data_IF_812535623426
#
_entry.id   IF_812535623426
#
_cell.length_a   1.000
_cell.length_b   1.000
_cell.length_c   1.000
_cell.angle_alpha   90.00
_cell.angle_beta   90.00
_cell.angle_gamma   90.00
#
_symmetry.space_group_name_H-M   'P 1'
#
loop_
_entity.id
_entity.type
_entity.pdbx_description
1 polymer ?
#
# COMPACT_ATOMS: atom_id res chain seq x y z
N UNK A 1 18.82 11.99 -5.85
CA UNK A 1 19.24 10.56 -5.13
C UNK A 1 20.01 10.03 -5.81
N UNK A 2 20.52 9.46 -5.33
CA UNK A 2 21.48 7.85 -6.16
C UNK A 2 20.92 6.37 -5.98
N UNK A 3 20.92 5.69 -7.33
CA UNK A 3 20.14 4.86 -6.89
C UNK A 3 20.71 3.46 -6.21
N UNK A 4 19.89 2.94 -5.30
CA UNK A 4 20.37 1.95 -4.22
C UNK A 4 19.69 0.65 -4.56
N UNK A 5 20.44 -0.78 -4.32
CA UNK A 5 19.34 -1.87 -4.47
C UNK A 5 19.36 -2.24 -3.03
N UNK A 6 18.25 -3.10 -2.57
CA UNK A 6 18.40 -3.26 -1.45
C UNK A 6 17.89 -4.75 -1.48
N UNK A 7 18.37 -5.65 -0.38
CA UNK A 7 18.33 -6.91 -0.94
C UNK A 7 17.15 -8.02 0.07
N UNK A 8 16.18 -8.54 -0.66
CA UNK A 8 15.36 -9.27 0.62
C UNK A 8 16.38 -10.11 1.51
N UNK A 9 16.48 -10.41 3.13
CA UNK A 9 16.47 -11.54 3.58
C UNK A 9 15.86 -13.04 3.37
N UNK A 10 16.62 -13.86 3.86
CA UNK A 10 16.39 -15.32 2.96
C UNK A 10 15.05 -15.49 3.49
N UNK A 11 14.59 -15.04 4.64
CA UNK A 11 13.36 -15.65 5.37
C UNK A 11 12.08 -14.95 4.56
N UNK A 12 12.33 -13.52 4.32
CA UNK A 12 11.38 -12.72 3.70
C UNK A 12 11.00 -13.29 1.97
N UNK A 13 12.06 -13.98 1.61
CA UNK A 13 11.92 -14.85 0.16
C UNK A 13 11.36 -15.90 0.16
N UNK A 14 11.43 -16.58 0.86
CA UNK A 14 10.63 -17.85 1.19
C UNK A 14 9.46 -17.69 1.38
N UNK A 15 8.89 -16.63 2.50
CA UNK A 15 7.85 -16.50 2.46
C UNK A 15 6.90 -15.90 1.35
N UNK A 16 7.44 -14.88 0.43
CA UNK A 16 7.17 -14.39 -0.95
C UNK A 16 7.16 -16.04 -2.03
N UNK A 17 7.91 -16.71 -1.88
CA UNK A 17 7.89 -17.97 -2.95
C UNK A 17 6.45 -18.78 -2.34
N UNK A 18 6.31 -18.90 -1.04
CA UNK A 18 5.23 -19.91 -0.53
C UNK A 18 3.55 -19.33 -0.64
N UNK A 19 3.75 -17.64 -0.50
CA UNK A 19 2.29 -16.70 -0.29
C UNK A 19 2.05 -16.75 -2.70
N UNK A 20 3.19 -16.67 -3.22
CA UNK A 20 2.98 -16.35 -4.87
C UNK A 20 1.82 -18.54 -4.71
N UNK A 21 2.66 -19.24 -4.40
CA UNK A 21 1.47 -20.66 -4.85
C UNK A 21 0.39 -20.46 -4.11
N UNK A 22 -0.32 -19.53 -2.63
CA UNK A 22 -0.74 -20.01 -2.24
C UNK A 22 -2.14 -18.89 -2.73
N UNK A 23 -1.58 -17.88 -3.06
CA UNK A 23 -2.57 -17.20 -3.95
C UNK A 23 -2.80 -17.28 -5.25
N UNK A 24 -2.61 -17.92 -5.79
CA UNK A 24 -2.81 -18.80 -7.34
C UNK A 24 -4.23 -18.83 -7.36
N UNK A 25 -4.70 -19.36 -6.52
CA UNK A 25 -6.27 -19.38 -6.68
C UNK A 25 -7.22 -18.43 -6.70
N UNK A 26 -6.44 -17.33 -6.18
CA UNK A 26 -7.43 -16.25 -5.85
C UNK A 26 -6.88 -14.98 -5.72
N UNK A 27 -6.54 -14.32 -7.12
CA UNK A 27 -5.57 -13.39 -7.65
C UNK A 27 -5.92 -12.02 -7.63
N UNK A 28 -7.94 -12.06 -6.95
CA UNK A 28 -8.34 -11.10 -6.78
C UNK A 28 -7.92 -9.99 -5.08
N UNK A 29 -7.37 -11.24 -4.50
CA UNK A 29 -6.75 -10.77 -2.96
C UNK A 29 -5.56 -9.80 -3.35
N UNK A 30 -4.75 -9.67 -4.18
CA UNK A 30 -3.65 -8.71 -3.67
C UNK A 30 -4.71 -7.36 -4.40
N UNK A 31 -5.27 -7.11 -5.23
CA UNK A 31 -6.18 -6.08 -5.32
C UNK A 31 -6.75 -5.35 -3.92
N UNK A 32 -7.35 -6.53 -3.35
CA UNK A 32 -8.45 -6.25 -2.02
C UNK A 32 -7.16 -5.53 -0.88
N UNK A 33 -5.94 -5.99 -1.03
CA UNK A 33 -4.92 -5.49 -0.24
C UNK A 33 -4.30 -4.07 -0.55
N UNK A 34 -4.19 -4.25 -1.58
CA UNK A 34 -3.73 -2.80 -1.90
C UNK A 34 -4.89 -1.68 -1.52
N UNK A 35 -6.12 -2.04 -1.92
CA UNK A 35 -7.01 -0.83 -1.95
C UNK A 35 -7.50 -0.91 0.03
N UNK A 36 -7.28 -1.98 0.70
CA UNK A 36 -7.10 -1.71 2.33
C UNK A 36 -6.02 -0.92 2.62
N UNK A 37 -5.28 -1.33 2.29
CA UNK A 37 -3.70 -0.44 2.62
C UNK A 37 -3.79 1.10 2.47
N UNK A 38 -4.49 1.07 1.19
CA UNK A 38 -4.52 2.88 0.57
C UNK A 38 -6.02 3.43 1.52
N UNK A 39 -6.86 2.70 1.96
CA UNK A 39 -7.83 3.24 2.83
C UNK A 39 -7.61 3.63 4.29
N UNK A 40 -6.14 2.63 4.81
CA UNK A 40 -5.72 2.56 6.18
C UNK A 40 -5.12 4.11 5.90
N UNK A 41 -4.25 4.34 4.85
CA UNK A 41 -3.59 5.54 4.67
C UNK A 41 -4.40 6.95 4.47
N UNK A 42 -5.50 6.83 4.09
CA UNK A 42 -6.40 7.91 4.14
C UNK A 42 -7.08 8.15 5.78
N UNK A 43 -7.37 7.38 6.09
CA UNK A 43 -7.52 7.03 7.72
C UNK A 43 -6.59 7.58 8.89
N UNK A 44 -5.37 7.18 8.39
CA UNK A 44 -4.08 7.80 9.00
C UNK A 44 -3.93 9.37 9.14
N UNK A 45 -4.40 9.63 7.48
CA UNK A 45 -3.91 10.99 7.42
C UNK A 45 -5.02 11.89 7.96
N UNK A 46 -6.52 11.44 8.34
CA UNK A 46 -7.08 12.22 8.62
C UNK A 46 -7.63 12.11 9.72
N UNK A 47 -6.68 11.22 10.90
CA UNK A 47 -6.49 11.43 11.92
C UNK A 47 -5.36 12.45 12.37
N UNK A 48 -4.75 12.15 11.44
CA UNK A 48 -3.30 13.21 11.68
C UNK A 48 -3.87 14.57 11.63
N UNK A 49 -4.62 14.85 10.49
CA UNK A 49 -5.06 16.49 10.13
C UNK A 49 -5.90 16.85 11.15
N UNK A 50 -6.38 15.83 12.29
CA UNK A 50 -7.54 16.38 13.31
C UNK A 50 -6.61 17.23 14.11
N UNK A 51 -5.23 17.11 14.23
CA UNK A 51 -4.57 17.99 14.69
C UNK A 51 -3.60 19.25 13.86
N UNK A 52 -3.28 18.72 12.46
CA UNK A 52 -2.82 19.35 12.14
C UNK A 52 -3.23 19.34 10.39
N UNK A 53 -4.26 20.47 10.03
CA UNK A 53 -5.14 20.42 8.69
C UNK A 53 -4.14 21.21 7.85
N UNK A 54 -3.12 21.26 7.81
CA UNK A 54 -1.99 21.76 6.87
C UNK A 54 -1.69 20.93 5.91
N UNK A 55 -2.05 19.12 6.78
CA UNK A 55 -1.57 18.09 5.88
C UNK A 55 -2.29 17.92 5.13
N UNK A 56 -3.94 18.36 4.69
CA UNK A 56 -4.27 18.43 3.33
C UNK A 56 -3.48 18.72 1.98
N UNK A 57 -2.60 19.85 2.57
CA UNK A 57 -1.81 20.59 1.39
C UNK A 57 -3.47 21.44 0.44
N UNK A 58 -4.49 21.81 0.73
CA UNK A 58 -5.76 22.13 0.38
C UNK A 58 -6.49 21.14 -0.51
N UNK A 59 -6.34 19.66 -0.09
CA UNK A 59 -6.96 19.04 -1.16
C UNK A 59 -7.39 18.32 0.34
N UNK A 60 -8.20 17.81 0.74
CA UNK A 60 -8.91 17.33 1.68
C UNK A 60 -10.02 15.98 1.17
N UNK A 61 -10.27 15.90 0.08
CA UNK A 61 -10.80 14.61 -0.63
C UNK A 61 -9.97 13.90 -1.36
N UNK A 62 -9.34 12.86 -0.38
CA UNK A 62 -8.98 11.60 -0.47
C UNK A 62 -9.79 10.70 -1.47
N UNK A 63 -8.93 10.16 -2.10
CA UNK A 63 -9.35 9.20 -2.76
C UNK A 63 -7.99 7.76 -3.33
N UNK A 64 -8.80 6.52 -3.61
CA UNK A 64 -8.01 5.69 -3.84
C UNK A 64 -8.48 5.46 -5.97
N UNK A 65 -7.48 5.79 -6.72
CA UNK A 65 -7.24 5.92 -8.21
C UNK A 65 -7.14 4.21 -8.81
N UNK A 66 -7.76 3.76 -9.55
CA UNK A 66 -7.33 2.62 -10.39
C UNK A 66 -7.43 2.83 -11.88
N UNK A 67 -5.83 2.41 -12.32
CA UNK A 67 -5.92 3.10 -13.57
C UNK A 67 -5.11 1.09 -13.97
N UNK A 68 -5.35 1.00 -15.67
CA UNK A 68 -4.74 0.06 -16.16
C UNK A 68 -4.43 0.13 -17.55
N UNK A 69 -2.90 -0.03 -17.70
CA UNK A 69 -2.15 0.00 -18.99
C UNK A 69 -2.23 -0.72 -20.21
#
# INVERSE_FOLDING_TARGET
>A
MSKETLAFQTEVKQLLHLMIHSLYSNRDIFLRELVSNASDACDKLRVEALQKADLYEGDGELKIRLAVD
#
